data_IF_630443216041
#
_entry.id   IF_630443216041
#
_cell.length_a   1.000
_cell.length_b   1.000
_cell.length_c   1.000
_cell.angle_alpha   90.00
_cell.angle_beta   90.00
_cell.angle_gamma   90.00
#
_symmetry.space_group_name_H-M   'P 1'
#
loop_
_entity.id
_entity.type
_entity.pdbx_description
1 polymer ?
#
# COMPACT_ATOMS: atom_id res chain seq x y z
N UNK A 1 -5.89 -4.22 31.35
CA UNK A 1 -7.77 -4.38 30.28
C UNK A 1 -7.84 -4.69 29.53
N UNK A 2 -8.14 -6.04 29.32
CA UNK A 2 -8.37 -6.72 27.93
C UNK A 2 -9.37 -6.13 27.03
N UNK A 3 -8.81 -5.40 26.12
CA UNK A 3 -9.73 -5.22 24.50
C UNK A 3 -10.29 -6.61 24.42
N UNK A 4 -11.60 -6.79 24.26
CA UNK A 4 -11.88 -8.22 24.03
C UNK A 4 -12.31 -8.05 22.20
N UNK A 5 -11.72 -8.94 21.70
CA UNK A 5 -11.82 -8.92 20.04
C UNK A 5 -13.33 -9.53 19.98
N UNK A 6 -13.90 -8.37 19.58
CA UNK A 6 -15.06 -8.62 19.02
C UNK A 6 -15.30 -9.40 18.08
N UNK A 7 -15.71 -10.92 18.18
CA UNK A 7 -15.32 -12.12 17.43
C UNK A 7 -17.56 -11.97 16.81
N UNK A 8 -17.79 -10.87 16.20
CA UNK A 8 -19.11 -10.87 15.63
C UNK A 8 -19.82 -12.45 15.61
N UNK A 9 -20.40 -12.94 15.96
CA UNK A 9 -20.45 -14.69 16.01
C UNK A 9 -21.27 -14.83 15.03
N UNK A 10 -21.28 -14.47 13.69
CA UNK A 10 -21.77 -14.69 12.81
C UNK A 10 -20.25 -14.46 11.50
N UNK A 11 -19.09 -15.30 11.92
CA UNK A 11 -18.19 -15.90 11.22
C UNK A 11 -18.15 -15.07 9.81
N UNK A 12 -17.45 -14.29 9.95
CA UNK A 12 -16.14 -13.47 9.34
C UNK A 12 -15.41 -12.65 10.36
N UNK A 13 -14.57 -12.37 10.73
CA UNK A 13 -14.02 -10.80 10.85
C UNK A 13 -13.85 -10.23 10.05
N UNK A 14 -13.81 -9.06 8.99
CA UNK A 14 -13.52 -8.35 8.47
C UNK A 14 -11.83 -8.70 8.38
N UNK A 15 -11.01 -8.66 9.73
CA UNK A 15 -9.38 -9.21 9.59
C UNK A 15 -9.59 -10.68 8.43
N UNK A 16 -9.92 -11.54 8.85
CA UNK A 16 -9.62 -12.55 8.03
C UNK A 16 -9.66 -12.59 7.02
N UNK A 17 -10.62 -12.11 5.75
CA UNK A 17 -10.36 -12.28 4.53
C UNK A 17 -8.56 -10.99 4.06
N UNK A 18 -8.52 -9.87 4.97
CA UNK A 18 -7.34 -9.21 4.63
C UNK A 18 -6.59 -9.92 5.13
N UNK A 19 -5.89 -10.46 6.06
CA UNK A 19 -4.96 -11.34 6.33
C UNK A 19 -4.78 -12.63 5.59
N UNK A 20 -6.06 -13.00 5.28
CA UNK A 20 -5.32 -14.00 4.02
C UNK A 20 -5.06 -14.13 2.62
N UNK A 21 -5.54 -12.10 2.32
CA UNK A 21 -5.11 -11.78 1.33
C UNK A 21 -3.71 -11.33 1.68
N UNK A 22 -3.09 -10.99 2.38
CA UNK A 22 -1.54 -10.86 2.89
C UNK A 22 -0.84 -11.64 2.95
N UNK A 23 -1.15 -13.05 3.82
CA UNK A 23 -0.67 -14.52 3.63
C UNK A 23 -0.22 -14.60 1.97
N UNK A 24 -1.40 -14.64 1.61
CA UNK A 24 -1.15 -14.92 0.23
C UNK A 24 -0.07 -14.72 -0.44
N UNK A 25 0.20 -13.24 -0.78
CA UNK A 25 0.56 -12.22 -1.51
C UNK A 25 2.52 -12.74 -0.79
N UNK A 26 2.53 -12.33 0.67
CA UNK A 26 3.65 -13.23 1.53
C UNK A 26 4.47 -14.53 0.82
N UNK A 27 3.37 -15.13 0.72
CA UNK A 27 4.00 -16.65 0.76
C UNK A 27 3.95 -16.83 -1.44
N UNK A 28 3.81 -16.22 -1.97
CA UNK A 28 4.00 -15.69 -3.63
C UNK A 28 5.15 -15.24 -3.62
N UNK A 29 5.57 -13.95 -2.82
CA UNK A 29 6.68 -13.52 -2.87
C UNK A 29 7.80 -13.84 -2.62
N UNK A 30 7.46 -14.89 -1.14
CA UNK A 30 8.70 -15.89 -1.27
C UNK A 30 9.17 -16.64 -2.13
N UNK A 31 8.23 -17.26 -2.59
CA UNK A 31 8.29 -18.69 -4.03
C UNK A 31 8.96 -18.01 -4.85
N UNK A 32 8.54 -16.72 -5.26
CA UNK A 32 9.68 -15.92 -6.25
C UNK A 32 11.04 -15.72 -5.67
N UNK A 33 11.00 -14.77 -4.16
CA UNK A 33 12.67 -15.26 -3.93
C UNK A 33 13.47 -17.04 -3.76
N UNK A 34 12.80 -17.74 -3.94
CA UNK A 34 13.67 -18.67 -3.55
C UNK A 34 13.97 -18.97 -4.84
N UNK A 35 13.32 -18.56 -5.97
CA UNK A 35 13.92 -18.89 -7.61
C UNK A 35 15.04 -18.19 -8.16
N UNK A 36 16.06 -18.38 -8.46
CA UNK A 36 17.52 -18.23 -9.15
C UNK A 36 17.04 -17.38 -10.66
N UNK A 37 17.07 -16.02 -10.62
CA UNK A 37 17.30 -15.47 -12.09
C UNK A 37 18.32 -15.20 -13.10
N UNK A 38 19.04 -16.60 -12.88
CA UNK A 38 20.19 -16.48 -13.60
C UNK A 38 20.39 -18.02 -14.99
N UNK A 39 18.95 -18.75 -14.32
CA UNK A 39 18.51 -19.77 -14.66
C UNK A 39 17.51 -19.03 -15.79
N UNK A 40 16.22 -18.04 -15.75
CA UNK A 40 15.56 -17.48 -16.75
C UNK A 40 16.10 -17.23 -18.23
N UNK A 41 15.46 -17.52 -18.98
CA UNK A 41 15.52 -16.70 -20.04
C UNK A 41 14.83 -15.10 -20.24
N UNK A 42 15.19 -14.67 -21.00
CA UNK A 42 15.50 -12.69 -20.95
C UNK A 42 14.00 -12.42 -21.42
N UNK A 43 13.23 -13.05 -21.80
CA UNK A 43 11.67 -12.85 -21.48
C UNK A 43 11.21 -13.06 -20.53
N UNK A 44 11.22 -14.12 -20.02
CA UNK A 44 10.88 -14.44 -18.73
C UNK A 44 11.05 -13.39 -17.78
N UNK A 45 12.47 -12.93 -17.81
CA UNK A 45 12.80 -11.64 -17.02
C UNK A 45 12.29 -10.14 -17.15
N UNK A 46 11.81 -10.06 -18.68
CA UNK A 46 11.27 -8.95 -19.07
C UNK A 46 9.94 -8.88 -18.23
N UNK A 47 9.09 -9.87 -18.58
CA UNK A 47 7.64 -10.13 -18.14
C UNK A 47 7.59 -10.24 -16.58
N UNK A 48 8.79 -10.66 -16.04
CA UNK A 48 8.69 -10.55 -14.35
C UNK A 48 8.51 -9.35 -13.70
N UNK A 49 9.37 -8.32 -14.38
CA UNK A 49 9.81 -6.47 -14.04
C UNK A 49 8.25 -5.74 -14.75
N UNK A 50 7.78 -6.36 -15.43
CA UNK A 50 6.58 -5.52 -15.41
C UNK A 50 5.62 -6.29 -15.13
N UNK A 51 5.36 -7.30 -14.38
CA UNK A 51 4.17 -7.31 -13.56
C UNK A 51 4.56 -7.22 -12.10
N UNK A 52 5.80 -6.65 -11.77
CA UNK A 52 6.58 -6.59 -10.57
C UNK A 52 5.65 -4.94 -10.40
N UNK A 53 6.50 -4.25 -11.54
CA UNK A 53 5.73 -3.09 -11.50
C UNK A 53 3.98 -2.57 -11.13
N UNK A 54 3.66 -3.69 -11.61
CA UNK A 54 2.08 -3.81 -11.67
C UNK A 54 1.51 -3.83 -10.37
N UNK A 55 2.34 -5.07 -9.38
CA UNK A 55 2.10 -4.98 -8.03
C UNK A 55 2.58 -3.94 -7.55
N UNK A 56 3.78 -3.70 -7.63
CA UNK A 56 3.61 -2.16 -6.89
C UNK A 56 3.02 -1.16 -6.64
N UNK A 57 2.60 -0.68 -7.65
CA UNK A 57 1.73 0.12 -8.20
C UNK A 57 -0.03 -0.20 -7.86
N UNK A 58 -0.28 -1.78 -7.62
CA UNK A 58 -1.13 -1.88 -6.35
C UNK A 58 -1.03 -2.18 -5.55
N UNK A 59 0.07 -2.35 -4.68
CA UNK A 59 0.09 -2.40 -3.49
C UNK A 59 0.02 -0.92 -3.24
N UNK A 60 1.28 -0.01 -3.91
CA UNK A 60 1.06 1.60 -3.57
C UNK A 60 -0.47 2.10 -3.42
N UNK A 61 -1.25 1.94 -4.08
CA UNK A 61 -2.64 1.72 -4.10
C UNK A 61 -3.40 1.37 -3.18
N UNK A 62 -3.37 0.35 -2.50
CA UNK A 62 -4.19 -0.11 -1.24
C UNK A 62 -3.76 0.64 0.14
N UNK A 63 -2.23 1.05 0.24
CA UNK A 63 -1.07 1.78 1.44
C UNK A 63 -2.16 2.80 1.14
N UNK A 64 -1.99 3.53 -0.19
CA UNK A 64 -2.57 5.06 -0.30
C UNK A 64 -4.09 5.33 0.18
N UNK A 65 -4.91 4.38 0.07
CA UNK A 65 -6.34 4.10 0.30
C UNK A 65 -6.17 4.51 1.56
N UNK A 66 -5.11 3.50 2.53
CA UNK A 66 -5.62 2.98 4.26
C UNK A 66 -4.93 4.63 4.69
N UNK A 67 -4.04 4.73 4.05
CA UNK A 67 -3.67 6.42 4.34
C UNK A 67 -4.37 7.89 4.00
N UNK A 68 -5.02 7.37 3.25
CA UNK A 68 -6.10 8.80 3.33
C UNK A 68 -7.22 8.74 4.38
N UNK A 69 -7.44 7.75 4.93
CA UNK A 69 -8.72 7.53 6.03
C UNK A 69 -7.97 7.18 7.17
N UNK A 70 -6.79 7.07 7.30
CA UNK A 70 -6.07 6.49 8.79
C UNK A 70 -6.39 7.59 10.15
N UNK A 71 -6.79 8.93 10.13
CA UNK A 71 -7.55 9.56 11.03
C UNK A 71 -7.51 9.27 12.15
N UNK A 72 -7.98 7.59 12.37
CA UNK A 72 -8.26 6.75 13.45
C UNK A 72 -7.01 6.50 14.28
N UNK A 73 -6.51 6.03 13.38
CA UNK A 73 -4.84 4.95 13.89
C UNK A 73 -4.25 6.90 15.25
N UNK A 74 -4.38 7.81 14.77
CA UNK A 74 -4.25 8.93 15.76
C UNK A 74 -5.00 9.15 16.56
N UNK A 75 -6.55 8.83 16.85
CA UNK A 75 -7.18 8.55 18.04
C UNK A 75 -6.99 7.96 19.10
N UNK A 76 -6.41 6.55 18.39
CA UNK A 76 -6.07 5.29 18.99
C UNK A 76 -4.91 5.65 19.90
N UNK A 77 -3.84 5.85 19.12
CA UNK A 77 -2.40 5.91 19.47
C UNK A 77 -1.79 6.72 20.37
N UNK A 78 -2.61 8.32 20.23
CA UNK A 78 -2.00 9.45 20.82
C UNK A 78 -0.52 9.97 19.58
N UNK A 79 -0.50 9.69 18.58
CA UNK A 79 0.29 10.14 17.76
C UNK A 79 -0.31 11.63 16.97
N UNK A 80 0.63 12.43 17.20
CA UNK A 80 0.28 14.29 16.93
C UNK A 80 -0.41 14.12 15.41
N UNK A 81 0.04 12.97 14.49
CA UNK A 81 -0.84 13.03 13.27
C UNK A 81 -0.38 11.43 12.63
N UNK A 82 -0.80 11.08 11.44
CA UNK A 82 -0.32 9.70 11.21
C UNK A 82 1.11 9.70 10.68
N UNK A 83 1.67 11.09 9.90
CA UNK A 83 3.29 10.85 9.54
C UNK A 83 4.17 10.54 11.01
N UNK A 84 3.31 11.42 12.06
CA UNK A 84 3.94 11.05 13.46
C UNK A 84 4.14 9.69 13.52
N UNK A 85 3.09 8.72 13.62
CA UNK A 85 3.25 7.28 14.11
C UNK A 85 3.84 6.51 12.86
N UNK A 86 3.50 6.52 11.55
CA UNK A 86 4.24 6.01 10.59
C UNK A 86 6.54 6.29 10.45
N UNK A 87 6.49 7.37 11.35
CA UNK A 87 8.07 7.27 11.79
C UNK A 87 8.43 6.19 13.02
N UNK A 88 7.71 6.32 14.03
CA UNK A 88 7.65 5.53 14.89
C UNK A 88 7.69 4.33 14.78
N UNK A 89 6.13 3.83 14.30
CA UNK A 89 6.03 2.15 14.09
C UNK A 89 6.63 1.56 13.11
N UNK A 90 6.62 2.21 11.62
CA UNK A 90 6.97 1.86 10.61
C UNK A 90 8.43 2.25 9.98
N UNK A 91 9.50 3.02 10.57
CA UNK A 91 10.59 3.52 10.75
C UNK A 91 10.52 3.98 9.74
N UNK A 92 9.67 5.17 8.46
CA UNK A 92 9.88 5.73 7.72
C UNK A 92 10.42 7.10 8.20
N UNK A 93 10.80 7.17 7.10
CA UNK A 93 11.92 8.84 7.05
C UNK A 93 10.48 9.89 7.44
N UNK A 94 11.24 11.15 7.81
CA UNK A 94 9.76 12.17 8.05
C UNK A 94 9.40 12.54 6.77
N UNK A 95 10.23 12.75 6.01
CA UNK A 95 10.11 13.78 4.68
C UNK A 95 9.29 12.52 3.99
N UNK A 96 9.72 11.26 4.04
CA UNK A 96 9.05 10.34 3.40
C UNK A 96 7.29 9.87 3.55
N UNK A 97 7.76 9.75 4.78
CA UNK A 97 6.07 9.27 5.57
C UNK A 97 5.16 10.97 5.35
N UNK A 98 5.82 12.15 5.62
CA UNK A 98 4.83 13.59 4.80
C UNK A 98 4.55 13.36 3.68
N UNK A 99 5.39 12.62 2.80
CA UNK A 99 5.18 12.61 1.26
C UNK A 99 4.46 11.66 0.89
N UNK A 100 4.31 10.54 1.51
CA UNK A 100 2.88 9.33 1.75
C UNK A 100 1.67 9.93 1.86
N UNK A 101 1.20 10.46 3.13
CA UNK A 101 -0.05 11.27 3.34
C UNK A 101 0.03 12.26 2.29
N UNK A 102 0.29 13.21 2.00
CA UNK A 102 0.29 14.03 0.52
C UNK A 102 -0.25 13.87 -0.68
N UNK A 103 0.39 12.61 -0.47
CA UNK A 103 0.52 12.07 -2.05
C UNK A 103 -0.85 11.21 -1.71
N UNK A 104 -1.16 10.45 -0.56
CA UNK A 104 -2.83 9.77 -0.49
C UNK A 104 -3.75 11.05 -0.59
N UNK A 105 -3.63 12.03 0.12
CA UNK A 105 -4.84 12.59 0.08
C UNK A 105 -4.65 13.39 -1.01
N UNK A 106 -3.97 13.63 -2.07
CA UNK A 106 -3.97 13.91 -3.60
C UNK A 106 -4.81 13.03 -3.93
N UNK A 107 -3.91 11.73 -4.49
CA UNK A 107 -4.55 10.45 -5.09
C UNK A 107 -5.87 10.10 -5.03
N UNK A 108 -6.26 10.10 -3.17
CA UNK A 108 -7.93 10.28 -3.01
C UNK A 108 -8.92 11.71 -3.80
N UNK A 109 -8.45 12.66 -3.98
CA UNK A 109 -9.30 13.99 -4.86
C UNK A 109 -9.46 13.24 -6.20
N UNK A 110 -8.33 12.60 -6.93
CA UNK A 110 -8.27 12.54 -7.79
C UNK A 110 -8.91 11.56 -8.58
N UNK A 111 -10.15 10.23 -9.22
CA UNK A 111 -10.56 9.33 -9.32
C UNK A 111 -9.83 8.40 -10.32
N UNK A 112 -9.63 9.37 -11.20
CA UNK A 112 -8.85 8.92 -12.75
C UNK A 112 -7.56 7.77 -12.36
N UNK A 113 -6.37 8.76 -11.40
CA UNK A 113 -5.59 8.55 -10.96
C UNK A 113 -5.41 7.25 -9.72
N UNK A 114 -6.53 7.22 -9.12
CA UNK A 114 -6.84 6.14 -8.11
C UNK A 114 -6.97 4.98 -9.17
N UNK A 115 -8.10 5.25 -9.67
CA UNK A 115 -8.27 4.28 -10.84
C UNK A 115 -6.79 3.38 -11.86
N UNK A 116 -5.94 4.42 -12.32
CA UNK A 116 -4.97 4.37 -13.05
C UNK A 116 -3.78 3.35 -12.18
N UNK A 117 -3.92 3.95 -10.51
CA UNK A 117 -2.72 2.82 -9.66
C UNK A 117 -3.08 1.80 -9.39
N UNK A 118 -4.64 1.17 -9.15
CA UNK A 118 -5.55 0.04 -8.89
C UNK A 118 -5.04 -0.78 -9.57
N UNK A 119 -5.11 0.08 -11.51
CA UNK A 119 -5.03 -1.19 -12.29
C UNK A 119 -3.77 -1.25 -12.92
N UNK A 120 -2.73 -0.95 -12.08
CA UNK A 120 -1.07 -0.41 -12.08
C UNK A 120 -0.80 -0.22 -13.70
N UNK A 121 -1.60 0.63 -14.26
CA UNK A 121 -1.39 1.47 -15.80
C UNK A 121 -0.44 2.74 -15.38
N UNK A 122 -0.41 3.26 -14.07
CA UNK A 122 0.45 4.22 -13.54
C UNK A 122 0.83 4.18 -12.13
N UNK A 123 2.20 3.98 -12.23
CA UNK A 123 3.10 4.21 -11.23
C UNK A 123 3.21 4.96 -9.79
N UNK A 124 3.46 4.89 -8.95
CA UNK A 124 3.20 5.57 -8.14
C UNK A 124 3.90 7.00 -8.17
N UNK A 125 5.26 6.92 -8.76
CA UNK A 125 6.43 8.32 -9.18
C UNK A 125 5.27 8.85 -10.02
N UNK A 126 4.51 8.16 -11.01
CA UNK A 126 3.74 9.15 -12.20
C UNK A 126 2.82 9.94 -11.85
N UNK A 127 1.71 8.80 -10.27
CA UNK A 127 0.63 9.51 -9.58
C UNK A 127 1.45 10.87 -9.35
N UNK A 128 2.39 10.87 -8.34
CA UNK A 128 2.71 12.07 -7.71
C UNK A 128 3.46 13.32 -8.45
N UNK A 129 3.58 13.20 -9.70
CA UNK A 129 3.76 14.11 -10.48
C UNK A 129 2.37 14.41 -11.21
N UNK A 130 1.83 13.54 -11.33
CA UNK A 130 0.26 13.89 -11.73
C UNK A 130 -0.79 14.89 -11.17
N UNK A 131 -0.52 14.28 -9.74
CA UNK A 131 -1.45 14.84 -8.63
C UNK A 131 -1.15 16.32 -8.45
N UNK A 132 0.79 16.28 -8.45
CA UNK A 132 1.46 18.38 -8.12
C UNK A 132 0.66 19.13 -9.00
N UNK A 133 1.00 18.44 -10.41
CA UNK A 133 0.60 19.34 -11.38
C UNK A 133 -1.25 19.10 -11.47
N UNK A 134 -1.73 18.73 -10.63
CA UNK A 134 -3.31 18.90 -11.30
C UNK A 134 -3.58 19.88 -9.37
N UNK A 135 -2.60 20.09 -9.15
CA UNK A 135 -2.81 20.95 -7.86
C UNK A 135 -2.06 22.15 -7.57
N UNK A 136 -1.21 22.95 -8.82
CA UNK A 136 -0.80 23.70 -9.07
C UNK A 136 -1.31 24.90 -9.77
#
# INVERSE_FOLDING_TARGET
MSLEHDVDHWGTNPGDPIDAALTAIESSLQDLLTSDPVYWRTGQKKDLLARLEKIHAQQAAVKLRVLATAGDITEETGAKDVSGWMRTELLVDKAAARSQIKLAAGVAKYDLVAAGLAEGVVSQDKARVITKALDA
#
